data_IF_853155116624
#
_entry.id   IF_853155116624
#
_cell.length_a   1.000
_cell.length_b   1.000
_cell.length_c   1.000
_cell.angle_alpha   90.00
_cell.angle_beta   90.00
_cell.angle_gamma   90.00
#
_symmetry.space_group_name_H-M   'P 1'
#
loop_
_entity.id
_entity.type
_entity.pdbx_description
1 polymer ?
#
# COMPACT_ATOMS: atom_id res chain seq x y z
N UNK A 1 -3.45 6.15 -11.56
CA UNK A 1 -2.95 5.84 -10.37
C UNK A 1 -3.18 4.65 -8.99
N UNK A 2 -2.18 3.98 -8.91
CA UNK A 2 -2.71 2.90 -8.55
C UNK A 2 -3.20 2.57 -7.26
N UNK A 3 -3.34 3.18 -6.32
CA UNK A 3 -3.59 3.79 -5.44
C UNK A 3 -5.67 4.31 -5.54
N UNK A 4 -5.96 4.82 -6.31
CA UNK A 4 -7.26 5.45 -7.13
C UNK A 4 -8.04 3.89 -7.59
N UNK A 5 -7.16 2.84 -8.03
CA UNK A 5 -8.25 1.71 -8.65
C UNK A 5 -8.20 0.87 -7.16
N UNK A 6 -7.07 0.89 -6.40
CA UNK A 6 -7.06 0.23 -5.09
C UNK A 6 -8.79 0.70 -4.58
N UNK A 7 -8.19 1.73 -4.18
CA UNK A 7 -9.73 2.66 -3.45
C UNK A 7 -11.40 2.25 -4.27
N UNK A 8 -11.08 2.38 -5.44
CA UNK A 8 -12.46 1.88 -6.29
C UNK A 8 -12.97 0.45 -6.29
N UNK A 9 -11.94 -0.60 -6.02
CA UNK A 9 -12.16 -2.22 -5.83
C UNK A 9 -12.34 -2.19 -4.66
N UNK A 10 -11.85 -1.22 -3.62
CA UNK A 10 -12.07 -1.82 -1.92
C UNK A 10 -13.52 -1.32 -1.70
N UNK A 11 -14.09 0.13 -2.52
CA UNK A 11 -15.24 0.78 -2.62
C UNK A 11 -16.29 -0.42 -3.07
N UNK A 12 -15.86 -0.95 -3.67
CA UNK A 12 -16.87 -1.98 -5.03
C UNK A 12 -16.88 -3.20 -4.04
N UNK A 13 -16.12 -3.71 -3.03
CA UNK A 13 -16.42 -4.84 -2.96
C UNK A 13 -17.31 -5.24 -1.69
N UNK A 14 -18.57 -5.87 -2.23
CA UNK A 14 -19.51 -5.96 -1.51
C UNK A 14 -19.90 -7.52 -1.46
N UNK A 15 -18.86 -8.61 -1.66
CA UNK A 15 -19.21 -10.18 -1.52
C UNK A 15 -18.96 -10.34 -0.20
N UNK A 16 -19.94 -11.95 -0.35
CA UNK A 16 -19.72 -12.05 1.47
C UNK A 16 -18.82 -12.73 1.99
N UNK A 17 -17.77 -12.90 1.51
CA UNK A 17 -16.69 -13.28 1.98
C UNK A 17 -15.77 -12.29 2.54
N UNK A 18 -16.00 -10.65 2.18
CA UNK A 18 -15.26 -9.60 3.25
C UNK A 18 -16.40 -8.78 3.97
N UNK A 19 -17.18 -9.53 4.38
CA UNK A 19 -18.65 -8.88 4.91
C UNK A 19 -18.44 -8.56 6.51
N UNK A 20 -17.21 -9.51 7.06
CA UNK A 20 -17.26 -9.26 8.47
C UNK A 20 -15.54 -8.28 8.55
N UNK A 21 -15.17 -7.80 7.51
CA UNK A 21 -14.31 -6.60 7.50
C UNK A 21 -15.07 -5.08 7.14
N UNK A 22 -16.27 -5.29 6.74
CA UNK A 22 -17.03 -4.19 6.31
C UNK A 22 -17.26 -3.37 8.46
N UNK A 23 -17.62 -1.91 7.80
CA UNK A 23 -17.59 -1.53 8.99
C UNK A 23 -19.34 -0.90 8.63
N UNK A 24 -20.53 -1.94 9.59
CA UNK A 24 -22.24 -1.46 9.07
C UNK A 24 -22.36 -0.33 9.40
N UNK A 25 -21.68 0.26 10.75
CA UNK A 25 -22.29 1.41 11.42
C UNK A 25 -21.46 3.07 10.62
N UNK A 26 -21.24 2.72 9.66
CA UNK A 26 -20.11 3.55 8.87
C UNK A 26 -20.74 3.85 7.44
N UNK A 27 -20.80 4.84 6.58
CA UNK A 27 -20.90 4.87 4.83
C UNK A 27 -19.02 4.74 4.67
N UNK A 28 -19.08 4.35 3.46
CA UNK A 28 -17.59 4.72 2.85
C UNK A 28 -17.15 5.75 3.26
N UNK A 29 -18.26 6.94 3.19
CA UNK A 29 -18.06 8.27 2.36
C UNK A 29 -17.45 8.92 4.31
N UNK A 30 -17.91 8.32 5.29
CA UNK A 30 -17.80 8.64 6.34
C UNK A 30 -16.28 8.36 6.94
N UNK A 31 -15.88 7.41 5.98
CA UNK A 31 -14.80 6.12 6.51
C UNK A 31 -14.00 7.81 5.59
N UNK A 32 -13.94 7.82 4.74
CA UNK A 32 -12.81 8.88 3.22
C UNK A 32 -13.04 9.90 4.89
N UNK A 33 -14.02 10.66 4.94
CA UNK A 33 -13.89 12.00 5.42
C UNK A 33 -13.01 12.33 7.09
N UNK A 34 -13.25 10.61 7.63
CA UNK A 34 -12.28 9.95 9.40
C UNK A 34 -11.09 10.34 8.51
N UNK A 35 -10.46 9.43 7.53
CA UNK A 35 -9.07 9.34 7.31
C UNK A 35 -8.40 10.44 6.85
N UNK A 36 -8.99 11.89 6.20
CA UNK A 36 -8.59 12.86 5.53
C UNK A 36 -8.60 14.02 6.92
N UNK A 37 -9.43 13.73 8.15
CA UNK A 37 -9.12 13.82 9.51
C UNK A 37 -8.41 13.88 10.01
N UNK A 38 -7.41 12.35 10.14
CA UNK A 38 -6.48 12.12 10.77
C UNK A 38 -5.31 12.67 9.98
N UNK A 39 -4.47 13.69 10.57
CA UNK A 39 -3.39 14.26 10.29
C UNK A 39 -1.82 13.10 10.75
N UNK A 40 -2.14 11.90 9.51
CA UNK A 40 -1.09 10.81 9.87
C UNK A 40 0.23 11.03 9.20
N UNK A 41 0.11 12.04 8.59
CA UNK A 41 1.34 11.99 7.85
C UNK A 41 1.42 13.97 7.59
N UNK A 42 2.53 14.56 6.97
CA UNK A 42 3.07 15.86 7.21
C UNK A 42 2.51 16.35 6.07
N UNK A 43 1.81 15.55 5.32
CA UNK A 43 1.43 16.14 3.33
C UNK A 43 0.34 17.30 3.24
N UNK A 44 0.48 18.34 2.31
CA UNK A 44 -0.50 19.03 2.65
C UNK A 44 -2.26 18.52 2.00
N UNK A 45 -2.80 19.35 3.34
CA UNK A 45 -4.14 18.93 3.05
C UNK A 45 -5.24 19.76 2.40
N UNK A 46 -6.02 19.21 1.24
CA UNK A 46 -7.23 20.13 0.43
C UNK A 46 -8.46 19.21 1.01
N UNK A 47 -8.73 20.40 0.68
CA UNK A 47 -10.54 19.96 1.19
C UNK A 47 -11.55 18.79 0.19
N UNK A 48 -10.58 19.02 -1.34
CA UNK A 48 -11.01 17.79 -2.17
C UNK A 48 -10.55 16.71 -1.88
N UNK A 49 -9.70 16.60 -1.31
CA UNK A 49 -9.06 15.15 -0.43
C UNK A 49 -10.55 13.92 -0.07
N UNK A 50 -11.51 14.60 0.05
CA UNK A 50 -13.10 13.78 0.86
C UNK A 50 -13.55 13.96 -0.19
N UNK A 51 -13.35 14.64 -1.45
CA UNK A 51 -14.40 13.92 -2.77
C UNK A 51 -13.71 13.25 -3.71
N UNK A 52 -12.29 13.73 -3.97
CA UNK A 52 -11.55 12.97 -4.92
C UNK A 52 -10.58 12.04 -4.23
N UNK A 53 -10.49 10.70 -4.81
CA UNK A 53 -10.32 9.18 -4.45
C UNK A 53 -8.22 10.24 -4.96
N UNK A 54 -8.34 10.91 -5.97
CA UNK A 54 -6.79 11.15 -6.44
C UNK A 54 -6.74 12.08 -4.96
N UNK A 55 -6.92 12.74 -5.59
CA UNK A 55 -6.46 14.09 -4.11
C UNK A 55 -6.05 13.14 -2.63
N UNK A 56 -6.92 12.35 -2.34
CA UNK A 56 -7.19 11.61 -1.23
C UNK A 56 -5.89 10.38 -1.08
N UNK A 57 -5.67 9.94 -2.27
CA UNK A 57 -4.60 9.13 -2.37
C UNK A 57 -3.27 10.10 -2.15
N UNK A 58 -3.34 11.09 -2.69
CA UNK A 58 -2.15 12.04 -2.79
C UNK A 58 -1.62 12.27 -1.04
N UNK A 59 -2.74 13.36 -0.74
CA UNK A 59 -3.12 13.70 0.88
C UNK A 59 -2.59 12.56 1.98
N UNK A 60 -3.29 11.55 1.92
CA UNK A 60 -2.92 10.48 2.86
C UNK A 60 -2.21 9.44 2.60
N UNK A 61 -1.65 9.43 1.85
CA UNK A 61 -0.41 8.38 1.43
C UNK A 61 0.83 8.47 2.62
N UNK A 62 0.53 6.82 3.31
CA UNK A 62 1.59 6.86 4.14
C UNK A 62 2.54 5.35 4.15
N UNK A 63 3.53 5.33 4.53
CA UNK A 63 4.28 3.67 4.96
C UNK A 63 3.41 3.11 5.75
N UNK A 64 3.40 1.68 5.97
CA UNK A 64 3.04 0.51 6.76
C UNK A 64 4.33 0.01 7.31
N UNK A 65 5.62 0.91 6.72
CA UNK A 65 7.29 0.43 7.32
C UNK A 65 7.11 -1.03 6.12
N UNK A 66 6.32 -1.61 5.64
CA UNK A 66 6.30 -2.87 4.53
C UNK A 66 7.33 -2.99 3.45
N UNK A 67 8.55 -1.89 3.69
CA UNK A 67 9.55 -1.71 2.61
C UNK A 67 10.16 -3.57 1.95
N UNK A 68 10.44 -3.45 1.06
CA UNK A 68 11.10 -4.89 0.31
C UNK A 68 11.47 -4.45 -1.18
N UNK A 69 11.98 -5.86 -1.27
CA UNK A 69 12.78 -5.29 -2.85
C UNK A 69 14.40 -4.60 -2.30
N UNK A 70 14.99 -4.83 -3.87
CA UNK A 70 16.55 -4.20 -3.76
C UNK A 70 17.14 -4.85 -4.38
N UNK A 71 17.27 -6.42 -3.85
CA UNK A 71 18.19 -7.60 -4.02
C UNK A 71 17.23 -8.49 -4.59
N UNK A 72 16.41 -8.60 -5.72
CA UNK A 72 15.67 -9.45 -6.52
C UNK A 72 15.79 -10.76 -7.20
N UNK A 73 15.94 -11.99 -6.24
CA UNK A 73 16.27 -13.57 -6.92
C UNK A 73 16.18 -13.06 -8.47
N UNK A 74 16.83 -13.91 -9.38
CA UNK A 74 17.08 -14.03 -10.88
C UNK A 74 17.78 -12.32 -11.42
N UNK A 75 18.11 -11.19 -10.24
CA UNK A 75 18.35 -10.26 -10.87
C UNK A 75 19.92 -9.47 -10.06
N UNK A 76 20.03 -9.97 -8.70
CA UNK A 76 21.00 -9.81 -7.71
C UNK A 76 21.49 -10.90 -7.14
N UNK A 77 21.13 -11.77 -6.71
CA UNK A 77 20.65 -13.42 -6.43
C UNK A 77 20.60 -14.16 -7.16
N UNK A 78 20.95 -15.54 -7.05
CA UNK A 78 20.60 -17.13 -8.06
C UNK A 78 19.19 -17.27 -6.48
N UNK A 79 18.70 -18.50 -6.95
CA UNK A 79 17.70 -19.20 -6.39
C UNK A 79 18.45 -19.88 -5.25
N UNK A 80 19.60 -19.84 -4.91
CA UNK A 80 20.46 -20.18 -3.50
C UNK A 80 21.35 -19.05 -3.00
N UNK A 81 20.49 -17.78 -2.98
CA UNK A 81 20.61 -16.35 -2.40
C UNK A 81 22.22 -15.96 -2.60
N UNK A 82 22.84 -16.72 -3.78
CA UNK A 82 23.85 -15.89 -4.31
C UNK A 82 24.24 -15.02 -4.96
N UNK A 83 25.37 -14.04 -4.56
CA UNK A 83 24.80 -12.63 -5.28
C UNK A 83 26.20 -12.79 -6.78
N UNK A 84 25.22 -12.57 -7.76
CA UNK A 84 25.53 -12.77 -8.90
C UNK A 84 26.92 -12.55 -9.09
N UNK A 85 28.24 -12.90 -9.84
CA UNK A 85 29.18 -12.50 -10.10
C UNK A 85 30.22 -12.06 -8.89
N UNK A 86 30.05 -12.83 -7.81
CA UNK A 86 30.90 -12.44 -6.10
C UNK A 86 30.92 -13.95 -5.94
N UNK A 87 31.87 -14.24 -5.87
CA UNK A 87 32.08 -15.64 -4.50
C UNK A 87 31.92 -15.42 -3.39
N UNK A 88 31.64 -16.46 -2.36
CA UNK A 88 31.75 -16.23 -1.11
C UNK A 88 30.30 -15.39 0.14
N UNK A 89 29.44 -14.56 -0.87
CA UNK A 89 28.77 -13.64 -0.72
C UNK A 89 27.03 -14.25 -0.62
N UNK A 90 26.50 -14.25 0.24
CA UNK A 90 25.04 -14.31 0.08
C UNK A 90 23.96 -13.59 1.02
N UNK A 91 23.14 -12.89 0.32
CA UNK A 91 22.52 -12.49 0.87
C UNK A 91 20.96 -12.65 1.36
N UNK A 92 20.56 -12.89 2.53
CA UNK A 92 19.13 -13.04 2.95
C UNK A 92 18.12 -12.25 3.40
N UNK A 93 16.61 -11.98 3.21
CA UNK A 93 15.82 -11.39 4.12
C UNK A 93 14.63 -10.46 3.27
N UNK A 94 14.33 -9.65 3.54
CA UNK A 94 12.82 -9.28 2.67
C UNK A 94 13.18 -8.50 1.05
N UNK A 95 14.81 -7.89 1.14
CA UNK A 95 14.85 -7.61 0.03
C UNK A 95 15.06 -8.24 -1.43
N UNK A 96 15.10 -9.27 -1.11
CA UNK A 96 15.05 -10.72 -2.00
C UNK A 96 13.66 -11.12 -2.85
N UNK A 97 12.58 -10.92 -2.04
CA UNK A 97 10.96 -11.29 -2.47
C UNK A 97 10.59 -9.47 -4.02
N UNK A 98 10.15 -10.26 -4.95
CA UNK A 98 9.83 -9.77 -5.60
C UNK A 98 8.11 -10.41 -5.59
#
# INVERSE_FOLDING_TARGET
MRCVLGMRTVIEVNAYPFSKFRYNNMTMQALIDMMVSLQLNKRPRHPSAAYSLEQFCIDTVMTIWHYHGGCQVGKVVDHDYKVLGVDALRVYGREDFA
#
